data_IF_208271211742
#
_entry.id   IF_208271211742
#
_cell.length_a   1.000
_cell.length_b   1.000
_cell.length_c   1.000
_cell.angle_alpha   90.00
_cell.angle_beta   90.00
_cell.angle_gamma   90.00
#
_symmetry.space_group_name_H-M   'P 1'
#
loop_
_entity.id
_entity.type
_entity.pdbx_description
1 polymer ?
#
# COMPACT_ATOMS: atom_id res chain seq x y z
N UNK A 1 -50.11 38.77 -35.10
CA UNK A 1 -49.03 37.88 -35.96
C UNK A 1 -47.83 38.28 -35.44
N UNK A 2 -47.10 37.15 -34.92
CA UNK A 2 -45.61 36.79 -34.56
C UNK A 2 -44.93 37.20 -33.27
N UNK A 3 -44.99 36.93 -32.20
CA UNK A 3 -43.60 35.67 -32.17
C UNK A 3 -41.94 36.46 -31.63
N UNK A 4 -41.35 35.58 -30.81
CA UNK A 4 -39.84 36.17 -30.57
C UNK A 4 -39.74 36.72 -29.48
N UNK A 5 -39.73 36.23 -27.99
CA UNK A 5 -38.86 35.20 -27.17
C UNK A 5 -37.54 35.61 -26.82
N UNK A 6 -37.29 35.35 -25.34
CA UNK A 6 -35.66 35.10 -24.75
C UNK A 6 -34.49 36.16 -25.45
N UNK A 7 -34.18 36.64 -23.71
CA UNK A 7 -32.55 36.11 -23.20
C UNK A 7 -31.87 36.64 -22.08
N UNK A 8 -32.92 36.18 -21.01
CA UNK A 8 -31.15 35.40 -20.24
C UNK A 8 -30.60 35.88 -19.15
N UNK A 9 -31.11 35.95 -17.97
CA UNK A 9 -30.15 36.62 -17.23
C UNK A 9 -29.41 35.67 -16.69
N UNK A 10 -28.00 35.65 -17.29
CA UNK A 10 -26.74 34.45 -16.72
C UNK A 10 -26.54 35.15 -15.53
N UNK A 11 -26.90 34.49 -14.66
CA UNK A 11 -26.20 34.37 -12.82
C UNK A 11 -24.99 33.84 -12.90
N UNK A 12 -23.63 34.44 -12.97
CA UNK A 12 -22.43 34.04 -12.72
C UNK A 12 -22.25 33.03 -11.61
N UNK A 13 -22.53 31.91 -11.62
CA UNK A 13 -21.71 30.91 -10.32
C UNK A 13 -20.31 30.54 -10.40
N UNK A 14 -19.63 31.46 -9.58
CA UNK A 14 -17.85 31.33 -9.49
C UNK A 14 -17.77 30.08 -9.14
N UNK A 15 -16.11 30.18 -9.88
CA UNK A 15 -15.36 29.51 -9.22
C UNK A 15 -15.61 27.81 -9.24
N UNK A 16 -15.77 27.19 -10.52
CA UNK A 16 -15.49 25.46 -10.42
C UNK A 16 -13.86 25.13 -9.56
N UNK A 17 -14.23 25.19 -8.17
CA UNK A 17 -13.02 24.43 -7.45
C UNK A 17 -12.31 23.55 -8.87
N UNK A 18 -10.85 24.10 -8.35
CA UNK A 18 -9.83 22.60 -9.12
C UNK A 18 -9.48 21.42 -7.70
N UNK A 19 -10.41 20.92 -7.17
CA UNK A 19 -10.72 20.07 -6.57
C UNK A 19 -9.83 18.50 -7.24
N UNK A 20 -8.51 19.19 -7.32
CA UNK A 20 -7.86 17.48 -7.74
C UNK A 20 -7.30 17.07 -6.42
N UNK A 21 -7.84 15.71 -6.04
CA UNK A 21 -7.09 15.12 -5.02
C UNK A 21 -7.79 13.84 -4.70
N UNK A 22 -7.49 13.17 -5.91
CA UNK A 22 -7.61 11.53 -6.07
C UNK A 22 -6.14 11.23 -5.81
N UNK A 23 -5.25 11.03 -4.43
CA UNK A 23 -4.33 10.60 -4.58
C UNK A 23 -3.52 10.06 -3.57
N UNK A 24 -4.29 9.78 -2.24
CA UNK A 24 -3.72 9.19 -0.76
C UNK A 24 -4.56 7.67 0.00
N UNK A 25 -5.25 7.42 -1.04
CA UNK A 25 -6.33 6.45 -0.24
C UNK A 25 -5.38 4.99 -0.85
N UNK A 26 -4.30 4.97 -1.31
CA UNK A 26 -4.11 3.63 -1.58
C UNK A 26 -2.78 3.91 -0.39
N UNK A 27 -2.29 4.77 0.50
CA UNK A 27 -1.12 3.86 1.45
C UNK A 27 -1.78 3.57 2.66
N UNK A 28 -1.16 2.57 2.65
CA UNK A 28 -1.51 1.90 4.46
C UNK A 28 -0.57 1.36 5.14
N UNK A 29 -0.40 1.78 6.26
CA UNK A 29 0.85 1.68 7.10
C UNK A 29 0.16 0.09 7.62
N UNK A 30 1.81 -0.68 7.54
CA UNK A 30 1.94 -1.77 7.77
C UNK A 30 3.30 -1.83 9.31
N UNK A 31 2.91 -3.02 9.98
CA UNK A 31 4.11 -2.79 10.74
C UNK A 31 5.23 -3.98 10.63
N UNK A 32 6.45 -3.87 10.17
CA UNK A 32 7.56 -4.91 10.40
C UNK A 32 8.76 -4.85 11.65
N UNK A 33 8.71 -6.01 12.53
CA UNK A 33 9.02 -5.77 13.81
C UNK A 33 8.92 -4.80 14.60
N UNK A 34 7.36 -4.88 14.51
CA UNK A 34 6.75 -3.26 15.52
C UNK A 34 6.85 -2.18 15.31
N UNK A 35 7.45 -2.02 14.14
CA UNK A 35 7.77 -0.85 13.42
C UNK A 35 6.95 -0.23 12.63
N UNK A 36 6.21 0.52 12.49
CA UNK A 36 5.06 1.76 11.01
C UNK A 36 5.77 2.05 9.83
N UNK A 37 5.60 1.49 9.04
CA UNK A 37 5.92 1.62 7.13
C UNK A 37 4.87 1.66 6.86
N UNK A 38 4.79 3.06 5.63
CA UNK A 38 3.56 3.28 5.10
C UNK A 38 4.09 2.62 3.57
N UNK A 39 3.20 1.57 2.81
CA UNK A 39 3.31 1.30 1.79
C UNK A 39 2.01 1.48 0.80
N UNK A 40 2.06 1.26 -0.85
CA UNK A 40 1.02 1.10 -1.31
C UNK A 40 0.35 -0.13 -0.91
N UNK A 41 -1.02 -0.61 -1.17
CA UNK A 41 -1.94 -0.87 -1.01
C UNK A 41 -1.94 -1.90 -2.37
N UNK A 42 -1.46 -2.77 -1.89
CA UNK A 42 -1.65 -3.81 -3.15
C UNK A 42 -0.30 -4.68 -2.86
N UNK A 43 0.24 -5.61 -4.07
CA UNK A 43 1.35 -6.34 -3.90
C UNK A 43 2.79 -6.17 -3.24
N UNK A 44 3.24 -6.77 -1.87
CA UNK A 44 4.42 -6.51 -1.87
C UNK A 44 5.07 -7.47 -1.69
N UNK A 45 6.30 -7.32 -2.60
CA UNK A 45 7.42 -8.55 -2.74
C UNK A 45 8.08 -8.90 -1.43
N UNK A 46 8.84 -9.78 -1.20
CA UNK A 46 10.14 -10.33 -0.43
C UNK A 46 10.80 -9.41 -0.72
N UNK A 47 11.61 -9.05 -1.78
CA UNK A 47 12.95 -7.49 -1.95
C UNK A 47 12.38 -6.28 -1.71
N UNK A 48 11.13 -6.15 -2.02
CA UNK A 48 10.53 -4.98 -1.70
C UNK A 48 10.35 -4.78 -0.08
N UNK A 49 9.95 -5.77 0.78
CA UNK A 49 9.83 -5.29 1.74
C UNK A 49 11.47 -5.03 2.49
N UNK A 50 12.47 -5.79 2.05
CA UNK A 50 14.22 -5.87 2.52
C UNK A 50 14.68 -4.80 2.50
N UNK A 51 14.03 -3.79 0.94
CA UNK A 51 14.17 -2.69 0.64
C UNK A 51 14.04 -2.07 1.79
N UNK A 52 12.39 -2.00 2.01
CA UNK A 52 11.67 -0.90 2.74
C UNK A 52 12.16 -0.77 4.44
N UNK A 53 12.74 -1.67 4.89
CA UNK A 53 13.67 -2.17 6.04
C UNK A 53 14.72 -1.47 6.20
N UNK A 54 15.64 -1.31 4.93
CA UNK A 54 16.52 -1.21 5.20
C UNK A 54 17.62 -2.54 5.68
N UNK A 55 16.71 -3.54 5.36
CA UNK A 55 17.70 -4.44 5.49
C UNK A 55 19.02 -5.16 5.87
N UNK A 56 19.58 -5.56 6.29
CA UNK A 56 21.31 -5.80 6.50
C UNK A 56 21.79 -7.21 5.41
N UNK A 57 22.53 -6.74 4.41
CA UNK A 57 22.73 -8.24 3.54
C UNK A 57 23.35 -9.07 4.60
N UNK A 58 22.78 -9.88 4.66
CA UNK A 58 22.73 -11.64 4.96
C UNK A 58 23.83 -12.39 3.65
N UNK A 59 25.03 -12.79 4.19
CA UNK A 59 25.57 -13.97 3.75
C UNK A 59 25.18 -15.08 3.23
N UNK A 60 25.46 -15.71 2.21
CA UNK A 60 25.18 -16.74 0.97
C UNK A 60 24.35 -17.71 1.64
N UNK A 61 24.54 -17.90 2.64
CA UNK A 61 23.87 -19.15 3.66
C UNK A 61 22.78 -18.72 4.58
N UNK A 62 22.56 -17.44 4.66
CA UNK A 62 21.69 -16.69 4.68
C UNK A 62 20.70 -16.19 4.27
N UNK A 63 18.90 -16.59 5.20
CA UNK A 63 18.09 -15.52 4.15
C UNK A 63 17.32 -15.19 5.15
N UNK A 64 16.50 -14.56 5.17
CA UNK A 64 15.48 -13.74 5.70
C UNK A 64 14.09 -14.40 6.09
N UNK A 65 14.10 -14.71 7.19
CA UNK A 65 12.00 -15.27 7.29
C UNK A 65 11.45 -14.70 7.22
N UNK A 66 10.69 -14.47 6.41
CA UNK A 66 9.37 -13.22 6.87
C UNK A 66 8.45 -14.16 6.91
N UNK A 67 7.68 -13.67 8.33
CA UNK A 67 6.72 -14.10 8.70
C UNK A 67 5.44 -12.94 8.36
N UNK A 68 4.34 -13.26 8.04
CA UNK A 68 3.52 -12.13 8.43
C UNK A 68 1.71 -12.34 8.99
N UNK A 69 1.33 -12.01 9.67
CA UNK A 69 -0.12 -11.99 10.28
C UNK A 69 -0.82 -10.92 10.20
N UNK A 70 -1.97 -10.97 10.88
CA UNK A 70 -3.12 -10.36 10.59
C UNK A 70 -3.76 -9.80 8.89
N UNK A 71 -3.26 -10.78 8.63
CA UNK A 71 -3.33 -11.29 6.72
C UNK A 71 -5.00 -11.00 6.39
N UNK A 72 -5.65 -11.78 5.49
CA UNK A 72 -6.92 -11.77 4.73
C UNK A 72 -7.53 -12.73 5.87
N UNK A 73 -9.07 -12.18 5.94
CA UNK A 73 -9.60 -13.87 6.70
C UNK A 73 -9.61 -14.65 6.45
N UNK A 74 -9.31 -15.50 5.34
CA UNK A 74 -8.96 -17.00 4.63
C UNK A 74 -7.71 -17.24 5.14
N UNK A 75 -6.66 -16.17 5.01
CA UNK A 75 -5.39 -16.79 5.58
C UNK A 75 -4.35 -15.62 6.36
N UNK A 76 -4.86 -15.51 7.52
CA UNK A 76 -4.58 -14.68 8.85
C UNK A 76 -3.07 -14.83 8.83
N UNK A 77 -2.55 -15.44 8.62
CA UNK A 77 -0.51 -15.77 9.06
C UNK A 77 -0.02 -16.55 7.68
N UNK A 78 0.85 -16.49 7.69
CA UNK A 78 1.68 -17.27 6.69
C UNK A 78 3.29 -16.97 6.40
N UNK A 79 4.33 -17.11 5.85
CA UNK A 79 5.21 -16.93 5.67
C UNK A 79 5.66 -16.49 4.08
N UNK A 80 6.60 -15.07 3.91
CA UNK A 80 6.79 -14.90 2.26
C UNK A 80 8.30 -15.37 2.15
N UNK A 81 8.52 -15.64 0.74
CA UNK A 81 9.46 -16.41 0.39
C UNK A 81 10.57 -15.73 -0.48
N UNK A 82 11.65 -15.61 -0.71
CA UNK A 82 11.99 -15.01 -1.81
C UNK A 82 11.27 -15.21 -3.16
N UNK A 83 10.97 -14.44 -4.24
CA UNK A 83 10.49 -14.42 -5.39
C UNK A 83 8.81 -14.52 -5.15
N UNK A 84 8.41 -14.89 -3.85
CA UNK A 84 6.93 -14.23 -3.93
C UNK A 84 6.83 -12.99 -3.54
N UNK A 85 5.28 -12.90 -3.19
CA UNK A 85 4.63 -11.47 -2.85
C UNK A 85 3.33 -12.00 -2.53
N UNK A 86 2.74 -10.81 -1.50
CA UNK A 86 1.37 -10.75 -0.49
C UNK A 86 0.54 -9.67 -1.15
N UNK A 87 -0.65 -9.58 -0.67
CA UNK A 87 -1.41 -8.34 -0.89
C UNK A 87 -1.58 -7.94 0.69
N UNK A 88 -0.75 -6.75 0.93
CA UNK A 88 -0.97 -6.34 1.70
C UNK A 88 -1.84 -5.21 2.05
N UNK A 89 -2.56 -5.22 3.85
CA UNK A 89 -3.38 -4.44 4.08
C UNK A 89 -3.20 -3.31 4.93
N UNK A 90 -3.90 -2.77 5.38
CA UNK A 90 -3.80 -2.06 6.72
C UNK A 90 -3.27 -2.75 8.25
N UNK A 91 -2.77 -2.45 8.77
CA UNK A 91 -2.64 -3.27 10.18
C UNK A 91 -1.80 -4.50 9.93
N UNK A 92 -1.32 -4.94 8.49
CA UNK A 92 -0.63 -5.94 8.41
C UNK A 92 0.36 -6.15 8.88
N UNK A 93 1.37 -7.10 9.69
CA UNK A 93 2.03 -7.45 10.65
C UNK A 93 3.50 -8.39 10.12
N UNK A 94 4.73 -7.90 10.06
CA UNK A 94 5.43 -8.78 9.11
C UNK A 94 6.95 -8.95 10.21
N UNK A 95 7.09 -10.33 10.16
CA UNK A 95 8.19 -10.87 11.26
C UNK A 95 10.00 -11.02 10.35
N UNK A 96 10.58 -10.49 10.38
CA UNK A 96 11.90 -10.47 9.52
C UNK A 96 12.85 -10.83 10.34
N UNK A 97 13.08 -12.22 10.10
CA UNK A 97 14.67 -12.71 10.94
C UNK A 97 15.34 -13.14 10.39
N UNK A 98 16.83 -12.93 10.48
CA UNK A 98 17.99 -14.20 9.67
C UNK A 98 17.17 -15.35 10.54
N UNK A 99 17.13 -16.12 9.06
CA UNK A 99 17.55 -17.55 9.34
C UNK A 99 18.86 -18.48 8.58
N UNK A 100 19.24 -19.27 9.03
CA UNK A 100 20.58 -20.04 8.51
C UNK A 100 19.94 -21.10 7.73
N UNK A 101 19.92 -21.61 6.71
CA UNK A 101 19.94 -22.80 5.81
C UNK A 101 20.63 -24.00 6.26
N UNK A 102 20.20 -24.71 7.49
CA UNK A 102 20.61 -25.92 7.93
C UNK A 102 20.96 -26.56 7.08
#
# INVERSE_FOLDING_TARGET
MANGNNNGNGNGNGGGSPGHGGGNDHMITIYVNGTPYEVEKGPLSYAQLLVLISAAPLPENQRYAVQYSKGNNDKPTGTLIEGESVQVKKDMEFDVTPATRS
#
